data_IF_265323982666
#
_entry.id   IF_265323982666
#
_cell.length_a   1.000
_cell.length_b   1.000
_cell.length_c   1.000
_cell.angle_alpha   90.00
_cell.angle_beta   90.00
_cell.angle_gamma   90.00
#
_symmetry.space_group_name_H-M   'P 1'
#
loop_
_entity.id
_entity.type
_entity.pdbx_description
1 polymer ?
#
# COMPACT_ATOMS: atom_id res chain seq x y z
N UNK A 1 14.40 17.90 16.19
CA UNK A 1 13.50 17.01 16.91
C UNK A 1 12.82 16.29 16.13
N UNK A 2 12.24 16.93 15.07
CA UNK A 2 11.05 16.06 14.54
C UNK A 2 12.22 14.90 13.28
N UNK A 3 13.34 15.89 13.14
CA UNK A 3 14.15 14.98 12.22
C UNK A 3 14.97 13.38 12.60
N UNK A 4 14.82 13.80 13.92
CA UNK A 4 15.13 12.86 14.58
C UNK A 4 14.50 11.88 15.02
N UNK A 5 13.14 12.42 15.33
CA UNK A 5 12.00 11.17 15.28
C UNK A 5 12.06 10.12 14.48
N UNK A 6 11.82 10.87 12.63
CA UNK A 6 11.88 9.82 11.86
C UNK A 6 13.02 9.22 11.39
N UNK A 7 14.32 9.59 12.02
CA UNK A 7 15.21 8.80 12.55
C UNK A 7 15.40 7.35 12.78
N UNK A 8 15.59 7.69 13.80
CA UNK A 8 15.03 6.96 15.23
C UNK A 8 13.34 5.57 14.61
N UNK A 9 12.38 6.21 14.01
CA UNK A 9 11.85 5.37 13.13
C UNK A 9 11.72 4.17 12.42
N UNK A 10 12.72 5.48 11.16
CA UNK A 10 13.17 4.18 9.94
C UNK A 10 14.42 3.19 10.40
N UNK A 11 14.72 2.84 11.47
CA UNK A 11 15.60 2.18 12.54
C UNK A 11 14.84 1.29 13.06
N UNK A 12 13.47 1.39 13.49
CA UNK A 12 12.83 0.85 14.48
C UNK A 12 12.41 0.89 15.74
N UNK A 13 13.13 2.10 16.11
CA UNK A 13 13.41 2.10 17.47
C UNK A 13 11.95 3.33 17.95
N UNK A 14 11.04 3.02 17.86
CA UNK A 14 9.98 3.27 17.70
C UNK A 14 9.65 3.74 19.66
N UNK A 15 9.77 3.41 20.67
CA UNK A 15 9.98 3.51 21.91
C UNK A 15 10.87 4.62 22.21
N UNK A 16 12.04 5.20 21.29
CA UNK A 16 12.66 6.26 21.67
C UNK A 16 12.02 7.23 21.18
N UNK A 17 11.60 7.14 19.53
CA UNK A 17 10.79 7.94 18.88
C UNK A 17 9.68 8.44 19.77
N UNK A 18 8.97 7.83 20.40
CA UNK A 18 7.82 7.85 21.16
C UNK A 18 7.89 8.77 22.16
N UNK A 19 9.03 8.33 22.93
CA UNK A 19 9.52 9.68 24.12
C UNK A 19 9.93 11.20 23.74
N UNK A 20 9.77 11.44 22.57
CA UNK A 20 10.14 12.60 21.65
C UNK A 20 9.00 12.89 21.54
N UNK A 21 8.21 12.38 20.83
CA UNK A 21 6.55 12.72 19.90
C UNK A 21 6.16 13.20 21.61
N UNK A 22 5.94 12.03 22.80
CA UNK A 22 5.06 12.73 23.84
C UNK A 22 5.37 13.97 24.24
N UNK A 23 6.76 14.52 24.65
CA UNK A 23 7.42 15.71 24.94
C UNK A 23 6.91 17.02 24.04
N UNK A 24 6.67 16.79 22.25
CA UNK A 24 6.23 17.55 22.11
C UNK A 24 5.08 17.92 21.86
N UNK A 25 3.99 16.58 22.13
CA UNK A 25 2.79 16.69 22.40
C UNK A 25 2.39 17.61 23.85
N UNK A 26 3.07 17.17 24.96
CA UNK A 26 3.36 17.96 26.00
C UNK A 26 3.27 18.94 25.80
N UNK A 27 4.64 19.84 25.20
CA UNK A 27 4.84 21.19 25.14
C UNK A 27 3.53 22.38 24.31
N UNK A 28 2.45 20.91 23.82
CA UNK A 28 1.74 21.83 22.28
C UNK A 28 2.64 22.80 21.34
N UNK A 29 3.60 21.66 21.10
CA UNK A 29 4.39 22.04 19.45
C UNK A 29 3.24 22.28 18.68
N UNK A 30 3.81 23.04 17.53
CA UNK A 30 3.33 22.59 16.07
C UNK A 30 3.47 21.43 15.36
N UNK A 31 2.71 20.45 15.33
CA UNK A 31 2.82 19.17 14.54
C UNK A 31 2.02 19.21 13.28
N UNK A 32 1.82 19.92 12.47
CA UNK A 32 1.51 20.18 11.07
C UNK A 32 2.14 19.70 10.03
N UNK A 33 1.77 18.91 9.45
CA UNK A 33 2.61 17.98 8.53
C UNK A 33 3.73 16.52 9.28
N UNK A 34 2.99 16.52 10.42
CA UNK A 34 3.79 15.08 11.03
C UNK A 34 2.63 14.31 11.55
N UNK A 35 1.73 15.14 12.47
CA UNK A 35 0.66 14.43 13.05
C UNK A 35 0.26 12.91 13.02
N UNK A 36 -0.27 12.38 11.49
CA UNK A 36 -0.45 10.96 10.99
C UNK A 36 0.93 10.10 11.28
N UNK A 37 2.38 10.49 10.62
CA UNK A 37 3.21 9.52 11.52
C UNK A 37 3.62 9.33 12.40
N UNK A 38 3.48 10.74 13.28
CA UNK A 38 3.61 10.30 14.74
C UNK A 38 2.79 9.82 15.67
N UNK A 39 1.42 9.73 15.20
CA UNK A 39 0.61 8.94 15.22
C UNK A 39 0.93 7.02 15.33
N UNK A 40 1.12 7.19 13.84
CA UNK A 40 1.61 5.76 13.55
C UNK A 40 2.94 5.49 14.84
N UNK A 41 4.01 6.31 14.71
CA UNK A 41 4.82 5.63 15.42
C UNK A 41 4.87 5.58 16.89
N UNK A 42 3.54 6.39 17.38
CA UNK A 42 3.01 6.06 19.08
C UNK A 42 2.40 4.96 19.36
N UNK A 43 1.67 4.50 18.28
CA UNK A 43 0.64 3.16 17.63
C UNK A 43 1.88 2.16 17.97
N UNK A 44 3.07 2.09 17.35
CA UNK A 44 4.07 1.12 16.42
C UNK A 44 4.92 0.99 17.83
N UNK A 45 5.16 1.63 18.37
CA UNK A 45 6.15 1.84 19.72
C UNK A 45 5.40 1.50 20.93
N UNK A 46 4.19 0.55 20.72
CA UNK A 46 3.82 -0.09 22.39
C UNK A 46 3.77 -1.55 21.96
N UNK A 47 4.22 -1.96 23.24
CA UNK A 47 4.39 -3.61 23.38
C UNK A 47 4.43 -4.37 22.68
N UNK A 48 3.67 -4.55 21.59
CA UNK A 48 3.19 -5.55 20.45
C UNK A 48 3.96 -6.85 20.90
N UNK A 49 4.56 -7.18 20.58
CA UNK A 49 5.72 -8.52 21.43
C UNK A 49 5.03 -9.18 22.13
N UNK A 50 4.92 -8.10 23.50
CA UNK A 50 4.86 -8.72 24.83
C UNK A 50 3.15 -8.91 24.66
N UNK A 51 2.34 -7.43 24.24
CA UNK A 51 0.78 -7.69 24.15
C UNK A 51 0.35 -9.30 23.66
N UNK A 52 1.13 -9.38 22.36
CA UNK A 52 0.51 -10.88 21.37
C UNK A 52 0.70 -12.13 22.71
N UNK A 53 1.99 -11.59 23.38
CA UNK A 53 2.38 -13.49 24.03
C UNK A 53 0.98 -13.41 25.01
N UNK A 54 0.12 -12.20 25.48
CA UNK A 54 -1.04 -12.88 26.73
C UNK A 54 -1.95 -12.46 26.31
N UNK A 55 -2.22 -12.99 24.57
CA UNK A 55 -3.47 -12.98 24.09
C UNK A 55 -3.42 -14.45 23.68
N UNK A 56 -4.96 -14.82 23.47
CA UNK A 56 -5.15 -16.33 23.17
C UNK A 56 -4.75 -15.97 21.39
N UNK A 57 -3.97 -17.62 21.17
CA UNK A 57 -3.60 -17.52 19.83
C UNK A 57 -4.54 -17.28 18.88
N UNK A 58 -3.71 -16.72 17.89
CA UNK A 58 -4.51 -15.78 17.03
C UNK A 58 -5.86 -14.73 16.85
N UNK A 59 -5.77 -14.12 18.36
CA UNK A 59 -6.68 -13.05 18.62
C UNK A 59 -6.58 -11.33 18.84
N UNK A 60 -5.05 -11.69 18.34
CA UNK A 60 -4.81 -10.13 17.97
C UNK A 60 -4.97 -9.48 16.68
N UNK A 61 -6.23 -8.90 16.58
CA UNK A 61 -6.64 -8.60 14.61
C UNK A 61 -5.58 -7.71 14.32
N UNK A 62 -5.08 -6.61 14.92
CA UNK A 62 -3.94 -5.56 14.36
C UNK A 62 -2.59 -6.64 13.83
N UNK A 63 -2.27 -7.92 14.53
CA UNK A 63 -1.52 -8.88 13.67
C UNK A 63 -2.08 -9.65 12.77
N UNK A 64 -3.51 -10.02 13.11
CA UNK A 64 -3.20 -11.28 11.60
C UNK A 64 -4.11 -10.30 10.82
N UNK A 65 -5.00 -9.41 10.55
CA UNK A 65 -5.56 -8.43 9.26
C UNK A 65 -4.25 -8.07 9.20
N UNK A 66 -2.64 -7.83 9.30
CA UNK A 66 -2.21 -7.31 8.74
C UNK A 66 -1.74 -5.70 9.01
N UNK A 67 -2.75 -5.30 9.93
CA UNK A 67 -2.66 -3.54 10.43
C UNK A 67 -0.84 -3.17 10.97
N UNK A 68 -1.09 -4.28 11.70
CA UNK A 68 1.13 -3.58 12.19
C UNK A 68 1.77 -3.44 11.04
N UNK A 69 1.54 -4.39 9.83
CA UNK A 69 2.42 -4.12 9.20
C UNK A 69 2.09 -2.85 8.03
N UNK A 70 0.82 -2.65 7.79
CA UNK A 70 0.45 -1.83 7.13
C UNK A 70 0.82 -0.04 7.22
N UNK A 71 0.81 -0.16 8.92
CA UNK A 71 0.98 0.89 9.50
C UNK A 71 2.55 1.25 9.27
N UNK A 72 3.70 -0.06 10.12
CA UNK A 72 4.90 0.10 9.12
C UNK A 72 5.54 0.78 7.98
N UNK A 73 4.71 -0.10 7.02
CA UNK A 73 4.99 0.10 5.82
C UNK A 73 4.33 1.49 5.01
N UNK A 74 3.22 2.09 5.63
CA UNK A 74 3.08 3.03 5.65
C UNK A 74 1.86 2.87 3.96
N UNK A 75 1.32 1.62 3.92
CA UNK A 75 0.50 1.18 2.77
C UNK A 75 -0.11 -0.09 3.47
N UNK A 76 -1.48 -0.26 2.38
CA UNK A 76 -2.54 -1.81 2.90
C UNK A 76 -1.42 -2.97 2.88
N UNK A 77 -1.46 -3.68 3.36
CA UNK A 77 -1.09 -4.73 3.44
C UNK A 77 -1.59 -5.94 4.30
N UNK A 78 -1.77 -7.35 3.89
CA UNK A 78 -1.76 -8.56 4.65
C UNK A 78 -0.89 -8.78 5.63
N UNK A 79 -1.43 -10.06 6.66
CA UNK A 79 -0.47 -10.35 7.48
C UNK A 79 1.01 -11.03 6.67
N UNK A 80 0.86 -11.50 5.74
CA UNK A 80 2.00 -11.94 4.39
C UNK A 80 2.73 -10.73 4.10
N UNK A 81 2.18 -9.86 4.34
CA UNK A 81 3.15 -8.48 3.88
C UNK A 81 2.92 -8.28 2.04
N UNK A 82 1.70 -8.81 1.51
CA UNK A 82 1.23 -8.62 0.47
C UNK A 82 0.54 -7.92 -0.02
N UNK A 83 0.24 -6.87 -0.63
CA UNK A 83 -0.67 -5.56 -1.30
C UNK A 83 -1.53 -5.81 -1.12
N UNK A 84 -2.75 -5.20 -0.74
CA UNK A 84 -4.16 -5.08 -0.60
C UNK A 84 -4.90 -4.13 -1.68
N UNK A 85 -5.21 -4.25 -2.79
CA UNK A 85 -5.82 -3.38 -3.79
C UNK A 85 -6.74 -1.83 -2.46
N UNK A 86 -7.30 -1.29 -3.21
CA UNK A 86 -7.82 -0.19 -2.47
C UNK A 86 -8.95 -0.29 -2.63
N UNK A 87 -9.79 -1.34 -3.08
CA UNK A 87 -11.25 -2.19 -3.06
C UNK A 87 -11.77 -2.20 -2.03
N UNK A 88 -13.12 -2.09 -2.03
CA UNK A 88 -13.79 -2.88 -0.86
C UNK A 88 -13.95 -3.91 -0.19
N UNK A 89 -13.43 -4.77 0.78
CA UNK A 89 -13.33 -5.98 1.04
C UNK A 89 -14.13 -7.32 0.36
N UNK A 90 -15.16 -6.76 -0.02
CA UNK A 90 -16.44 -7.77 -0.22
C UNK A 90 -16.19 -7.63 -2.10
N UNK A 91 -15.18 -6.90 -2.94
CA UNK A 91 -15.06 -6.75 -4.40
C UNK A 91 -13.93 -7.51 -4.42
N UNK A 92 -13.03 -7.66 -3.32
CA UNK A 92 -10.97 -8.47 -3.05
C UNK A 92 -12.30 -9.93 -3.31
N UNK A 93 -12.43 -10.07 -2.07
CA UNK A 93 -13.34 -11.34 -1.88
C UNK A 93 -13.77 -11.95 -3.29
N UNK A 94 -14.82 -11.23 -3.94
CA UNK A 94 -15.45 -11.65 -5.25
C UNK A 94 -14.40 -11.50 -6.29
N UNK A 95 -13.59 -10.84 -6.24
CA UNK A 95 -12.34 -10.93 -7.27
C UNK A 95 -11.38 -12.12 -7.56
N UNK A 96 -10.83 -11.75 -5.83
CA UNK A 96 -10.17 -13.21 -6.03
C UNK A 96 -10.79 -14.92 -6.17
N UNK A 97 -12.01 -14.68 -6.35
CA UNK A 97 -12.41 -16.33 -7.00
C UNK A 97 -12.88 -16.43 -8.11
N UNK A 98 -12.95 -15.19 -8.85
CA UNK A 98 -12.94 -15.10 -10.41
C UNK A 98 -11.42 -15.17 -10.98
N UNK A 99 -11.05 -14.07 -10.85
CA UNK A 99 -9.79 -14.03 -11.39
C UNK A 99 -9.18 -15.55 -12.07
N UNK A 100 -8.76 -15.12 -13.20
CA UNK A 100 -7.84 -16.50 -13.27
C UNK A 100 -6.83 -16.18 -14.17
N UNK A 101 -5.84 -17.10 -14.03
CA UNK A 101 -4.53 -17.04 -14.15
C UNK A 101 -3.66 -16.70 -15.57
N UNK A 102 -5.06 -16.91 -16.72
CA UNK A 102 -5.04 -16.62 -18.26
C UNK A 102 -5.24 -15.35 -18.32
N UNK A 103 -5.82 -14.31 -17.56
CA UNK A 103 -6.63 -13.33 -17.81
C UNK A 103 -5.31 -11.98 -17.93
N UNK A 104 -5.93 -11.17 -19.05
CA UNK A 104 -5.15 -10.22 -19.50
C UNK A 104 -5.82 -9.06 -18.50
N UNK A 105 -4.70 -8.69 -18.11
CA UNK A 105 -5.36 -6.89 -17.36
C UNK A 105 -5.04 -5.48 -17.44
N UNK A 106 -5.56 -4.88 -17.64
CA UNK A 106 -5.85 -3.19 -17.85
C UNK A 106 -6.30 -2.35 -17.13
N UNK A 107 -5.54 -1.16 -16.55
CA UNK A 107 -5.62 -0.67 -15.18
C UNK A 107 -5.41 1.01 -15.35
N UNK A 108 -6.28 1.71 -15.45
CA UNK A 108 -5.95 3.13 -15.64
C UNK A 108 -5.63 3.88 -13.89
N UNK A 109 -4.53 4.01 -14.00
CA UNK A 109 -3.67 4.38 -12.43
C UNK A 109 -3.30 3.20 -11.67
N UNK A 110 -2.15 3.09 -11.29
CA UNK A 110 -0.85 1.85 -10.64
C UNK A 110 -1.09 2.11 -9.02
N UNK A 111 -0.24 1.14 -8.52
CA UNK A 111 -0.13 0.84 -7.04
C UNK A 111 -0.44 -0.47 -6.77
N UNK A 112 -1.23 -0.64 -4.96
CA UNK A 112 -0.86 -2.04 -4.70
C UNK A 112 -2.06 -2.85 -5.39
N UNK A 113 -2.87 -2.18 -6.12
CA UNK A 113 -4.20 -2.47 -7.01
C UNK A 113 -2.95 -3.66 -8.19
N UNK A 114 -1.97 -3.04 -9.26
CA UNK A 114 -1.30 -3.40 -9.85
C UNK A 114 -0.58 -4.72 -9.39
N UNK A 115 0.03 -4.98 -8.52
CA UNK A 115 0.83 -5.64 -7.43
C UNK A 115 0.02 -6.64 -7.33
N UNK A 116 -1.47 -6.62 -6.75
CA UNK A 116 -2.65 -7.00 -6.37
C UNK A 116 -3.43 -8.22 -7.43
N UNK A 117 -3.26 -7.89 -8.76
CA UNK A 117 -3.54 -8.67 -9.95
C UNK A 117 -2.22 -8.92 -10.33
N UNK A 118 -1.42 -8.49 -10.91
CA UNK A 118 -0.19 -9.30 -11.04
C UNK A 118 0.51 -10.49 -10.39
N UNK A 119 -0.05 -10.47 -9.11
CA UNK A 119 0.15 -12.15 -8.07
C UNK A 119 -0.89 -13.03 -8.80
N UNK A 120 -1.54 -12.80 -9.81
CA UNK A 120 -2.89 -13.49 -9.83
C UNK A 120 -3.33 -13.88 -11.11
N UNK A 121 -2.89 -12.97 -12.02
CA UNK A 121 -3.30 -13.08 -13.52
C UNK A 121 -2.30 -13.26 -14.83
N UNK A 122 -2.43 -13.80 -15.84
CA UNK A 122 -1.39 -13.85 -17.04
C UNK A 122 -0.45 -12.36 -17.53
N UNK A 123 -0.99 -10.75 -17.30
CA UNK A 123 -0.47 -9.74 -17.42
C UNK A 123 -1.38 -8.68 -16.88
N UNK A 124 -0.93 -7.47 -16.43
CA UNK A 124 -1.20 -6.54 -16.13
C UNK A 124 -0.46 -5.60 -17.06
N UNK A 125 -1.67 -4.55 -17.52
CA UNK A 125 -1.22 -3.17 -17.94
C UNK A 125 -1.76 -1.70 -17.47
N UNK A 126 -0.65 -1.65 -16.54
CA UNK A 126 -1.40 -0.46 -16.12
C UNK A 126 -0.64 1.34 -16.21
N UNK A 127 -1.63 1.96 -16.83
CA UNK A 127 -0.97 3.49 -17.35
C UNK A 127 -0.77 4.94 -15.86
N UNK A 128 -0.19 5.44 -15.70
CA UNK A 128 0.35 6.33 -14.70
C UNK A 128 0.32 7.53 -15.19
N UNK A 129 -0.15 8.62 -15.12
CA UNK A 129 -0.35 10.16 -15.12
C UNK A 129 0.97 10.58 -14.34
N UNK A 130 1.21 10.33 -13.38
CA UNK A 130 2.15 10.99 -11.86
C UNK A 130 3.51 10.19 -11.99
N UNK A 131 4.21 10.94 -12.51
CA UNK A 131 5.90 10.38 -12.88
C UNK A 131 6.58 9.92 -11.67
N UNK A 132 6.37 10.20 -10.40
CA UNK A 132 6.96 10.46 -9.08
C UNK A 132 6.66 8.94 -8.27
N UNK A 133 5.07 8.53 -8.67
CA UNK A 133 4.31 7.49 -8.12
C UNK A 133 4.98 6.10 -8.79
N UNK A 134 4.44 6.84 -10.35
CA UNK A 134 5.03 5.91 -11.31
C UNK A 134 6.94 5.00 -10.97
N UNK A 135 7.68 5.79 -11.09
CA UNK A 135 8.98 5.90 -10.07
C UNK A 135 9.31 4.64 -8.86
N UNK A 136 8.02 5.06 -8.30
CA UNK A 136 7.87 4.42 -7.21
C UNK A 136 7.30 2.80 -7.35
N UNK A 137 6.23 2.93 -7.82
CA UNK A 137 5.74 1.60 -8.12
C UNK A 137 6.52 0.74 -9.05
N UNK A 138 7.47 0.94 -10.12
CA UNK A 138 7.70 0.40 -10.96
C UNK A 138 9.28 -0.22 -10.54
N UNK A 139 9.60 0.06 -9.53
CA UNK A 139 10.63 -0.47 -8.46
C UNK A 139 9.77 -1.88 -7.56
N UNK A 140 8.65 -2.01 -7.36
CA UNK A 140 8.09 -3.21 -7.01
C UNK A 140 7.56 -3.71 -7.95
N UNK A 141 7.33 -3.79 -9.20
CA UNK A 141 6.51 -4.88 -10.20
C UNK A 141 7.19 -5.92 -10.76
N UNK A 142 6.63 -7.03 -10.55
CA UNK A 142 6.72 -8.41 -11.01
C UNK A 142 7.06 -8.32 -12.26
N UNK A 143 7.33 -9.44 -13.19
CA UNK A 143 7.95 -9.60 -14.86
C UNK A 143 6.83 -9.23 -15.86
N UNK A 144 5.66 -9.60 -14.94
CA UNK A 144 4.02 -9.58 -15.85
C UNK A 144 3.27 -8.15 -15.93
N UNK A 145 4.07 -7.46 -14.96
CA UNK A 145 3.32 -5.85 -14.80
C UNK A 145 3.96 -5.23 -15.64
N UNK A 146 3.58 -3.64 -16.10
CA UNK A 146 3.94 -3.12 -17.40
C UNK A 146 3.02 -1.64 -16.58
N UNK A 147 4.10 -0.62 -16.60
CA UNK A 147 3.00 0.47 -16.38
C UNK A 147 3.83 1.28 -17.53
N UNK A 148 3.27 1.96 -18.27
CA UNK A 148 2.64 3.17 -19.04
C UNK A 148 3.01 4.00 -18.93
N UNK A 149 4.28 5.37 -18.78
CA UNK A 149 3.70 6.54 -18.03
C UNK A 149 3.31 7.55 -19.49
N UNK A 150 1.92 8.19 -19.08
CA UNK A 150 1.01 8.88 -20.14
C UNK A 150 0.59 9.88 -19.03
N UNK A 151 0.45 10.93 -20.20
CA UNK A 151 -0.10 12.06 -19.46
C UNK A 151 -1.33 12.86 -20.47
N UNK A 152 -2.49 13.36 -20.07
CA UNK A 152 -3.40 14.10 -21.15
C UNK A 152 -4.74 13.33 -21.59
N UNK A 153 -4.51 13.36 -23.06
CA UNK A 153 -5.62 12.79 -23.80
C UNK A 153 -4.51 11.68 -24.03
N UNK A 154 -3.28 11.03 -23.97
CA UNK A 154 -2.60 9.86 -24.14
C UNK A 154 -2.87 8.70 -22.91
N UNK A 155 -3.08 9.42 -21.67
CA UNK A 155 -3.62 8.74 -20.51
C UNK A 155 -4.80 7.85 -20.73
N UNK A 156 -5.90 8.69 -21.23
CA UNK A 156 -7.01 8.35 -21.62
C UNK A 156 -7.52 7.27 -22.58
N UNK A 157 -6.60 7.65 -23.88
CA UNK A 157 -6.72 6.25 -25.09
C UNK A 157 -5.81 5.67 -24.95
N UNK A 158 -4.68 5.36 -23.58
CA UNK A 158 -3.70 4.34 -23.83
C UNK A 158 -4.45 2.93 -24.16
N UNK A 159 -5.54 2.36 -23.64
CA UNK A 159 -6.12 0.88 -24.23
C UNK A 159 -6.49 0.93 -25.44
N UNK A 160 -6.78 2.13 -26.28
CA UNK A 160 -6.27 2.08 -27.62
C UNK A 160 -5.42 1.65 -28.31
N UNK A 161 -4.50 1.61 -28.05
CA UNK A 161 -2.93 0.61 -28.55
C UNK A 161 -3.25 -0.40 -28.81
N UNK A 162 -3.96 -1.07 -28.06
CA UNK A 162 -4.07 -2.52 -27.86
C UNK A 162 -5.38 -3.21 -29.13
N UNK A 163 -5.58 -4.20 -29.40
CA UNK A 163 -6.44 -4.67 -30.48
C UNK A 163 -7.92 -4.86 -29.34
N UNK A 164 -9.05 -5.40 -30.15
CA UNK A 164 -10.21 -5.23 -29.61
C UNK A 164 -9.89 -6.38 -29.17
N UNK A 165 -10.87 -6.70 -27.37
CA UNK A 165 -11.17 -8.16 -26.87
C UNK A 165 -10.01 -8.66 -26.34
N UNK A 166 -8.46 -7.66 -25.73
CA UNK A 166 -7.50 -7.72 -25.33
C UNK A 166 -7.28 -8.32 -23.96
N UNK A 167 -8.40 -7.19 -23.20
CA UNK A 167 -8.31 -7.33 -21.71
C UNK A 167 -9.68 -8.31 -21.34
N UNK A 168 -9.40 -8.79 -20.59
CA UNK A 168 -10.63 -10.01 -19.61
C UNK A 168 -11.05 -8.70 -18.14
N UNK A 169 -10.54 -8.12 -18.16
CA UNK A 169 -10.57 -7.03 -16.73
C UNK A 169 -10.55 -5.65 -17.01
N UNK A 170 -11.09 -4.64 -16.85
CA UNK A 170 -10.89 -3.42 -17.00
C UNK A 170 -11.05 -2.64 -15.74
N UNK A 171 -9.82 -2.05 -15.40
CA UNK A 171 -9.98 -1.63 -13.94
C UNK A 171 -9.38 0.20 -14.36
N UNK A 172 -10.82 0.44 -13.65
CA UNK A 172 -10.19 2.51 -13.68
C UNK A 172 -9.96 2.65 -11.87
N UNK A 173 -8.94 3.04 -11.67
CA UNK A 173 -8.79 3.18 -10.20
C UNK A 173 -7.06 3.96 -10.45
N UNK A 174 -7.47 5.44 -11.06
CA UNK A 174 -6.37 6.48 -11.41
C UNK A 174 -6.91 7.84 -11.30
N UNK A 175 -6.85 8.79 -11.28
CA UNK A 175 -7.11 10.38 -11.36
C UNK A 175 -7.60 10.80 -12.48
#
# INVERSE_FOLDING_TARGET
>A
MIKEIFKLASLGKYQDAAKLIRSLVDNNEDLSGAHVNFAHILFLAADWKYIEALLPNSTNTFSRSGHLLSVSAMRPINAEGKPIPWFTYPAIDFLDRIALPSWQVFEWGSGNSTLWWASKVESVIAVEDNESWHDEIKQQLPQNATILKRIDKAYFHAICDYPKEHFDAVIVDGS
#
